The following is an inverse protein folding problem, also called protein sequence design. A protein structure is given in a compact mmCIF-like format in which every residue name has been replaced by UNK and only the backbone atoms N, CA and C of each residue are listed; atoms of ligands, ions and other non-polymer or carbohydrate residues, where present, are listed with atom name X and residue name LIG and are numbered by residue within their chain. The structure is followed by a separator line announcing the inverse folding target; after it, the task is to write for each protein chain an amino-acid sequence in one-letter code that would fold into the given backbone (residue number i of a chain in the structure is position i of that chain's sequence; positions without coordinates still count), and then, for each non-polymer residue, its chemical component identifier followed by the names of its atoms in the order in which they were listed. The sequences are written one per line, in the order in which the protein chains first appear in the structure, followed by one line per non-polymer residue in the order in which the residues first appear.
data_IF_882137607093
#
_entry.id   IF_882137607093
#
_cell.length_a   1.000
_cell.length_b   1.000
_cell.length_c   1.000
_cell.angle_alpha   90.00
_cell.angle_beta   90.00
_cell.angle_gamma   90.00
#
_symmetry.space_group_name_H-M   'P 1'
#
loop_
_entity.id
_entity.type
_entity.pdbx_description
1 polymer ?
#
# COMPACT_ATOMS: atom_id res chain seq x y z
N UNK A 1 -0.52 -43.02 17.17
CA UNK A 1 -1.12 -41.90 16.90
C UNK A 1 0.09 -40.38 16.71
N UNK A 2 0.79 -40.54 17.29
CA UNK A 2 2.11 -39.14 17.55
C UNK A 2 2.51 -38.79 15.84
N UNK A 3 2.87 -39.63 15.11
CA UNK A 3 3.73 -39.76 14.43
C UNK A 3 2.23 -38.65 13.05
N UNK A 4 0.99 -39.12 12.72
CA UNK A 4 0.04 -38.63 11.87
C UNK A 4 -0.46 -37.18 12.25
N UNK A 5 -0.41 -36.73 13.56
CA UNK A 5 -0.20 -35.64 14.17
C UNK A 5 0.57 -34.53 13.82
N UNK A 6 2.09 -34.91 13.86
CA UNK A 6 3.63 -34.06 13.88
C UNK A 6 3.17 -33.96 12.39
N UNK A 7 3.08 -34.84 11.25
CA UNK A 7 2.53 -34.68 9.96
C UNK A 7 1.77 -33.45 9.41
N UNK A 8 0.41 -33.73 10.67
CA UNK A 8 -0.94 -32.57 10.40
C UNK A 8 0.27 -31.04 10.99
N UNK A 9 0.67 -31.31 12.22
CA UNK A 9 1.12 -29.98 12.75
C UNK A 9 2.16 -29.00 11.49
N UNK A 10 2.84 -30.03 11.15
CA UNK A 10 4.07 -29.43 10.13
C UNK A 10 3.28 -28.71 8.85
N UNK A 11 2.37 -29.30 8.15
CA UNK A 11 1.69 -28.79 7.06
C UNK A 11 0.65 -27.76 7.48
N UNK A 12 0.24 -27.86 8.53
CA UNK A 12 -0.46 -26.40 9.09
C UNK A 12 0.38 -25.27 9.15
N UNK A 13 1.34 -25.59 10.04
CA UNK A 13 2.84 -24.46 9.93
C UNK A 13 3.36 -23.82 8.61
N UNK A 14 3.44 -24.96 7.88
CA UNK A 14 3.87 -24.28 6.25
C UNK A 14 2.58 -23.31 6.11
N UNK A 15 1.46 -24.42 5.53
CA UNK A 15 0.45 -23.42 5.39
C UNK A 15 0.22 -21.98 6.44
N UNK A 16 0.43 -21.54 7.39
CA UNK A 16 0.36 -20.22 7.91
C UNK A 16 1.18 -19.62 7.77
N UNK A 17 2.72 -20.31 7.81
CA UNK A 17 3.50 -19.49 7.31
C UNK A 17 3.57 -18.56 5.90
N UNK A 18 2.77 -19.11 4.60
CA UNK A 18 2.80 -18.80 3.60
C UNK A 18 1.93 -17.89 3.60
N UNK A 19 0.55 -17.73 4.32
CA UNK A 19 -0.51 -16.93 4.95
C UNK A 19 -0.23 -15.92 5.77
N UNK A 20 1.18 -15.65 6.33
CA UNK A 20 1.37 -14.98 7.01
C UNK A 20 2.13 -14.32 6.38
N UNK A 21 2.99 -14.72 5.52
CA UNK A 21 4.05 -14.05 4.51
C UNK A 21 3.37 -12.99 3.37
N UNK A 22 2.09 -14.04 2.87
CA UNK A 22 0.61 -13.40 2.22
C UNK A 22 0.24 -11.73 2.40
N UNK A 23 -0.14 -12.23 3.71
CA UNK A 23 -0.51 -10.83 4.25
C UNK A 23 0.71 -9.77 4.90
N UNK A 24 1.60 -10.09 5.00
CA UNK A 24 2.21 -9.04 5.17
C UNK A 24 3.05 -8.49 3.62
N UNK A 25 2.73 -9.29 3.07
CA UNK A 25 2.95 -8.71 1.05
C UNK A 25 1.49 -8.18 0.96
N UNK A 26 0.34 -7.76 0.69
CA UNK A 26 -1.01 -7.57 0.62
C UNK A 26 -0.94 -5.97 1.52
N UNK A 27 -0.35 -5.94 3.24
CA UNK A 27 -0.39 -4.70 3.56
C UNK A 27 0.57 -4.10 3.18
N UNK A 28 1.89 -4.82 2.64
CA UNK A 28 2.75 -3.16 1.97
C UNK A 28 2.38 -2.87 1.21
N UNK A 29 1.93 -4.00 0.07
CA UNK A 29 1.24 -2.80 -1.78
C UNK A 29 -0.01 -2.06 -0.91
N UNK A 30 -0.80 -2.37 0.41
CA UNK A 30 -2.20 -1.69 0.74
C UNK A 30 -1.61 -0.23 0.80
N UNK A 31 -0.39 -0.03 2.18
CA UNK A 31 0.21 0.95 2.31
C UNK A 31 0.88 2.11 1.45
N UNK A 32 1.90 1.16 1.11
CA UNK A 32 2.68 2.24 0.11
C UNK A 32 2.04 2.62 -0.97
N UNK A 33 0.49 1.88 -1.72
CA UNK A 33 -0.37 2.60 -2.44
C UNK A 33 -1.28 4.09 -1.74
N UNK A 34 -1.02 4.09 -0.76
CA UNK A 34 -1.80 4.98 -0.14
C UNK A 34 -0.99 6.58 -0.70
N UNK A 35 -2.11 7.35 -0.83
CA UNK A 35 -1.99 9.07 -1.88
C UNK A 35 -0.79 9.63 -1.30
N UNK A 36 -0.68 9.63 0.36
CA UNK A 36 0.25 10.83 0.84
C UNK A 36 2.19 9.93 0.69
N UNK A 37 1.46 8.38 0.35
CA UNK A 37 3.00 7.88 0.08
C UNK A 37 3.30 7.75 -1.00
N UNK A 38 2.34 7.52 -2.21
CA UNK A 38 2.86 8.16 -3.78
C UNK A 38 2.90 9.00 -4.15
N UNK A 39 2.26 10.07 -4.03
CA UNK A 39 2.43 11.56 -4.31
C UNK A 39 3.72 11.87 -4.31
N UNK A 40 4.97 12.18 -3.57
CA UNK A 40 5.87 12.22 -3.49
C UNK A 40 6.96 11.49 -4.21
N UNK A 41 6.84 10.59 -4.31
CA UNK A 41 7.37 9.37 -5.11
C UNK A 41 7.10 9.76 -6.66
N UNK A 42 5.95 9.65 -6.74
CA UNK A 42 5.66 10.08 -8.44
C UNK A 42 5.63 11.24 -8.51
N UNK A 43 6.01 12.22 -7.95
CA UNK A 43 6.05 13.76 -8.39
C UNK A 43 7.60 13.88 -8.48
N UNK A 44 8.11 12.89 -8.12
CA UNK A 44 9.71 13.09 -8.59
C UNK A 44 9.78 12.01 -9.96
N UNK A 45 9.43 11.58 -9.98
CA UNK A 45 9.48 10.22 -10.86
C UNK A 45 8.76 11.13 -12.30
N UNK A 46 7.86 11.73 -12.52
CA UNK A 46 6.88 11.91 -12.94
C UNK A 46 7.55 13.67 -13.47
N UNK A 47 8.36 14.61 -12.50
CA UNK A 47 8.70 15.54 -12.81
C UNK A 47 10.41 15.44 -13.42
N UNK A 48 11.03 14.57 -13.66
CA UNK A 48 12.19 14.08 -14.21
C UNK A 48 11.35 13.79 -15.76
N UNK A 49 10.47 12.94 -15.67
CA UNK A 49 10.16 12.77 -17.46
C UNK A 49 9.33 14.13 -17.93
N UNK A 50 8.34 14.93 -16.88
CA UNK A 50 7.89 16.38 -17.23
C UNK A 50 8.99 17.05 -17.98
N UNK A 51 10.40 17.31 -17.19
CA UNK A 51 11.50 18.05 -17.66
C UNK A 51 12.39 17.61 -19.01
N UNK A 52 12.07 16.35 -18.54
CA UNK A 52 13.07 16.08 -20.32
C UNK A 52 12.25 16.11 -21.34
N UNK A 53 10.78 17.02 -21.05
CA UNK A 53 9.75 16.44 -22.30
C UNK A 53 9.45 17.76 -22.43
N UNK A 54 9.41 18.87 -21.51
CA UNK A 54 9.14 20.24 -21.41
C UNK A 54 10.28 20.94 -21.59
N UNK A 55 10.20 21.64 -22.92
CA UNK A 55 11.13 22.80 -22.61
C UNK A 55 10.97 23.66 -21.41
N UNK A 56 11.73 23.92 -20.66
CA UNK A 56 10.86 25.20 -19.37
C UNK A 56 11.55 26.15 -19.33
N UNK A 57 12.60 26.45 -20.32
CA UNK A 57 12.77 27.84 -20.92
C UNK A 57 11.93 28.67 -21.33
N UNK A 58 10.91 28.07 -22.31
CA UNK A 58 9.96 28.50 -22.89
C UNK A 58 8.63 29.26 -21.67
N UNK A 59 8.91 28.67 -20.63
CA UNK A 59 7.63 28.05 -20.08
C UNK A 59 8.14 29.54 -18.86
N UNK A 60 9.34 29.52 -18.53
CA UNK A 60 10.44 30.68 -17.44
C UNK A 60 10.36 31.80 -18.34
N UNK A 61 10.37 32.05 -19.67
CA UNK A 61 10.47 33.09 -20.15
C UNK A 61 9.34 33.96 -20.48
N UNK A 62 8.22 33.05 -20.30
CA UNK A 62 6.89 33.53 -20.85
C UNK A 62 5.55 33.90 -19.08
N UNK A 63 6.45 33.33 -18.08
CA UNK A 63 6.03 33.72 -16.72
C UNK A 63 5.97 34.82 -16.14
N UNK A 64 6.37 36.03 -16.72
CA UNK A 64 6.39 36.87 -16.42
C UNK A 64 4.99 37.90 -16.87
N UNK A 65 5.00 37.51 -17.92
CA UNK A 65 3.82 37.90 -18.91
C UNK A 65 2.11 37.50 -18.30
N UNK A 66 2.57 36.24 -17.95
CA UNK A 66 0.88 35.67 -17.08
C UNK A 66 1.16 36.23 -15.87
N UNK A 67 2.28 36.29 -15.03
CA UNK A 67 2.27 37.04 -13.87
C UNK A 67 1.42 38.32 -13.88
N UNK A 68 1.78 39.08 -14.69
CA UNK A 68 1.05 40.22 -14.86
C UNK A 68 -0.54 40.19 -15.57
N UNK A 69 -1.01 39.23 -16.26
CA UNK A 69 -2.11 39.19 -15.99
C UNK A 69 -3.10 38.22 -14.92
N UNK A 70 -2.01 37.61 -13.87
CA UNK A 70 -2.49 37.59 -12.73
C UNK A 70 -2.85 38.15 -11.73
N UNK A 71 -2.17 39.69 -12.01
CA UNK A 71 -2.41 40.94 -10.53
C UNK A 71 -3.89 41.17 -11.35
N UNK A 72 -4.36 40.83 -12.48
CA UNK A 72 -5.85 41.67 -12.72
C UNK A 72 -6.63 41.53 -11.75
N UNK A 73 -7.43 42.71 -11.42
CA UNK A 73 -8.76 42.46 -10.35
C UNK A 73 -9.86 41.25 -10.66
N UNK A 74 -9.81 40.53 -10.11
CA UNK A 74 -10.85 39.32 -10.41
C UNK A 74 -10.21 38.03 -10.51
N UNK A 75 -8.89 38.05 -11.32
CA UNK A 75 -8.55 36.68 -12.08
C UNK A 75 -7.90 36.21 -10.83
N UNK A 76 -7.97 34.82 -9.99
CA UNK A 76 -8.02 34.40 -9.58
C UNK A 76 -7.00 32.39 -9.62
N UNK A 77 -7.67 32.26 -11.31
CA UNK A 77 -7.25 30.90 -11.83
C UNK A 77 -6.94 31.51 -13.11
N UNK A 78 -5.86 30.78 -14.21
CA UNK A 78 -5.75 30.84 -15.58
C UNK A 78 -6.23 28.91 -15.81
N UNK A 79 -6.57 28.82 -17.04
CA UNK A 79 -6.89 27.69 -17.41
C UNK A 79 -5.48 27.33 -18.94
N UNK A 80 -4.91 26.17 -18.46
CA UNK A 80 -3.89 25.86 -19.62
C UNK A 80 -4.23 26.38 -20.93
N UNK A 81 -5.55 25.64 -21.15
CA UNK A 81 -5.94 25.72 -22.59
C UNK A 81 -6.21 26.68 -23.43
N UNK A 82 -6.23 28.15 -21.89
CA UNK A 82 -6.51 29.56 -22.95
C UNK A 82 -5.14 30.39 -23.17
N UNK A 83 -4.09 30.16 -22.39
CA UNK A 83 -2.86 30.67 -22.23
C UNK A 83 -2.23 31.08 -23.26
N UNK A 84 -2.51 30.45 -25.00
CA UNK A 84 -1.94 31.01 -25.99
C UNK A 84 -3.09 31.73 -26.86
N UNK A 85 -4.15 31.66 -26.55
CA UNK A 85 -5.50 32.54 -26.78
C UNK A 85 -5.29 33.86 -25.98
N UNK A 86 -4.61 33.89 -24.58
CA UNK A 86 -4.76 35.35 -23.77
C UNK A 86 -3.22 35.80 -24.37
N UNK A 87 -2.20 35.47 -24.32
CA UNK A 87 -1.27 35.95 -24.57
C UNK A 87 -1.43 36.69 -26.46
N UNK A 88 -1.86 35.86 -27.19
CA UNK A 88 -2.09 37.07 -28.47
C UNK A 88 -2.92 37.81 -28.09
N UNK A 89 -3.95 38.01 -27.54
CA UNK A 89 -4.83 39.16 -26.95
C UNK A 89 -4.44 40.36 -26.31
N UNK A 90 -3.08 39.83 -25.62
CA UNK A 90 -2.50 40.81 -25.03
C UNK A 90 -0.98 41.70 -25.41
N UNK A 91 -0.71 40.62 -26.41
CA UNK A 91 0.11 41.29 -27.41
C UNK A 91 -0.81 42.11 -28.86
N UNK A 92 -2.03 41.64 -29.01
CA UNK A 92 -2.60 42.61 -30.21
C UNK A 92 -2.45 43.83 -29.60
N UNK A 93 -3.16 44.02 -27.62
CA UNK A 93 -3.75 45.26 -27.37
C UNK A 93 -2.20 45.62 -26.61
N UNK A 94 -0.92 45.33 -26.53
CA UNK A 94 0.11 46.27 -26.28
C UNK A 94 0.57 46.64 -27.66
N UNK A 95 0.60 46.00 -29.00
CA UNK A 95 1.26 47.58 -30.25
C UNK A 95 0.37 48.38 -30.67
N UNK A 96 -0.85 48.90 -29.63
CA UNK A 96 -1.21 50.08 -29.96
C UNK A 96 -0.72 51.43 -28.66
N UNK A 97 0.12 50.56 -28.10
CA UNK A 97 0.73 52.06 -27.30
C UNK A 97 2.51 52.01 -27.81
N UNK A 98 2.64 51.33 -28.07
CA UNK A 98 4.56 51.21 -28.58
C UNK A 98 4.90 51.44 -29.71
N UNK A 99 4.85 52.30 -30.40
CA UNK A 99 5.39 52.46 -31.60
C UNK A 99 7.00 52.91 -31.51
N UNK A 100 7.70 52.48 -31.66
CA UNK A 100 9.45 52.80 -32.16
C UNK A 100 10.19 52.35 -31.47
N UNK A 101 11.00 51.51 -31.88
CA UNK A 101 12.67 50.50 -32.46
C UNK A 101 12.69 49.91 -31.27
N UNK A 102 12.31 48.69 -31.57
CA UNK A 102 13.19 47.18 -31.56
C UNK A 102 12.79 46.38 -32.37
N UNK A 103 14.09 45.98 -32.91
CA UNK A 103 14.08 44.67 -33.58
C UNK A 103 13.71 43.75 -33.44
N UNK A 104 12.64 42.90 -34.13
CA UNK A 104 11.57 41.57 -34.16
C UNK A 104 12.06 40.63 -34.45
N UNK A 105 12.55 40.26 -33.57
CA UNK A 105 13.63 38.53 -33.60
C UNK A 105 12.36 37.83 -33.07
N UNK A 106 11.66 36.58 -34.04
CA UNK A 106 10.94 35.91 -33.95
C UNK A 106 10.98 35.05 -32.96
N UNK A 107 10.25 35.47 -32.11
CA UNK A 107 9.68 34.14 -30.68
C UNK A 107 9.52 32.82 -31.28
N UNK A 108 9.96 31.97 -30.61
CA UNK A 108 9.30 30.51 -30.58
C UNK A 108 8.12 30.00 -30.27
N UNK A 109 6.87 30.59 -30.61
CA UNK A 109 5.79 30.73 -29.96
C UNK A 109 4.88 29.34 -30.53
N UNK A 110 4.92 28.82 -31.67
CA UNK A 110 4.09 27.98 -32.27
C UNK A 110 3.74 26.42 -31.75
N UNK A 111 4.84 25.98 -31.16
CA UNK A 111 4.95 24.79 -30.39
C UNK A 111 4.20 24.32 -29.21
N UNK A 112 4.12 25.40 -28.29
CA UNK A 112 3.68 24.91 -26.57
C UNK A 112 2.57 24.43 -26.72
N UNK A 113 1.91 24.72 -27.48
CA UNK A 113 -0.03 24.02 -27.19
C UNK A 113 -0.46 22.70 -27.53
N UNK A 114 0.70 22.70 -28.57
CA UNK A 114 0.59 20.79 -29.10
C UNK A 114 0.60 20.07 -27.89
N UNK A 115 2.05 20.37 -27.92
CA UNK A 115 2.53 19.37 -26.58
C UNK A 115 2.51 19.53 -25.40
N UNK A 116 1.16 20.65 -24.97
CA UNK A 116 0.32 20.29 -23.60
C UNK A 116 -0.65 19.61 -23.81
N UNK A 117 -1.26 19.15 -24.73
CA UNK A 117 -2.30 19.02 -25.02
C UNK A 117 -2.04 17.37 -25.59
N UNK A 118 -0.88 16.75 -25.84
CA UNK A 118 -0.84 15.69 -25.97
C UNK A 118 -0.85 14.49 -24.30
N UNK A 119 -0.22 15.36 -23.30
CA UNK A 119 0.01 14.84 -22.11
C UNK A 119 -1.40 15.00 -21.52
N UNK A 120 -2.77 15.61 -21.90
CA UNK A 120 -3.57 16.03 -21.16
C UNK A 120 -3.63 16.47 -20.13
N UNK A 121 -3.34 17.86 -20.36
CA UNK A 121 -2.93 19.04 -19.59
C UNK A 121 -3.77 20.32 -19.76
N UNK A 122 -4.67 19.99 -20.71
CA UNK A 122 -5.28 21.01 -21.27
C UNK A 122 -6.55 21.68 -20.43
N UNK A 123 -6.98 20.87 -19.43
CA UNK A 123 -8.19 21.00 -18.77
C UNK A 123 -8.28 21.18 -17.44
N UNK A 124 -6.12 21.80 -16.80
CA UNK A 124 -6.02 22.08 -15.57
C UNK A 124 -6.47 23.56 -15.37
N UNK A 125 -6.60 23.90 -14.41
CA UNK A 125 -6.36 25.50 -13.78
C UNK A 125 -5.54 25.28 -12.80
N UNK A 126 -4.91 26.57 -13.07
CA UNK A 126 -3.64 26.96 -12.05
C UNK A 126 -4.03 28.05 -11.23
N UNK A 127 -3.88 28.01 -10.07
CA UNK A 127 -3.97 29.41 -9.45
C UNK A 127 -2.70 30.29 -9.61
N UNK A 128 -3.26 31.42 -9.62
CA UNK A 128 -2.41 32.76 -9.59
C UNK A 128 -0.70 32.96 -8.24
N UNK A 129 -1.42 32.55 -7.84
CA UNK A 129 -0.69 32.38 -6.37
C UNK A 129 0.73 31.20 -6.77
N UNK A 130 0.22 30.43 -7.26
CA UNK A 130 1.40 29.25 -7.93
C UNK A 130 2.62 29.85 -9.01
N UNK A 131 2.03 30.73 -10.18
CA UNK A 131 2.28 31.22 -10.79
C UNK A 131 3.23 32.41 -10.73
N UNK A 132 3.56 33.01 -9.31
CA UNK A 132 4.38 33.79 -8.67
C UNK A 132 5.49 32.99 -8.09
N UNK A 133 5.74 32.15 -7.93
CA UNK A 133 6.16 31.14 -6.93
C UNK A 133 7.18 30.53 -7.98
N UNK A 134 7.19 30.65 -9.33
CA UNK A 134 8.17 30.07 -10.32
C UNK A 134 7.74 29.04 -10.87
N UNK A 135 8.07 28.45 -12.15
CA UNK A 135 7.67 27.75 -12.61
C UNK A 135 8.11 26.28 -12.01
N UNK A 136 8.84 25.74 -11.41
CA UNK A 136 9.19 24.73 -10.23
C UNK A 136 8.01 24.66 -9.77
N UNK A 137 7.15 25.36 -9.14
CA UNK A 137 6.00 25.07 -8.15
C UNK A 137 4.71 24.70 -9.40
N UNK A 138 4.84 25.79 -10.40
CA UNK A 138 3.86 24.97 -11.51
C UNK A 138 3.97 23.15 -11.66
N UNK A 139 4.87 23.45 -12.07
CA UNK A 139 5.42 21.99 -12.56
C UNK A 139 4.98 20.88 -11.44
N UNK A 140 5.56 21.26 -10.29
CA UNK A 140 4.94 20.49 -8.61
C UNK A 140 3.55 20.28 -9.07
N UNK A 141 2.79 21.68 -9.02
CA UNK A 141 1.03 21.60 -8.95
C UNK A 141 0.53 20.71 -9.57
N UNK A 142 1.07 20.65 -11.46
CA UNK A 142 0.49 20.63 -12.39
C UNK A 142 0.99 18.66 -12.35
N UNK A 143 1.82 18.33 -11.89
CA UNK A 143 2.03 17.03 -11.34
C UNK A 143 1.16 16.37 -10.88
N UNK A 144 1.12 17.08 -9.27
CA UNK A 144 0.14 16.46 -8.41
C UNK A 144 -1.30 16.54 -8.58
N UNK A 145 -1.72 17.47 -9.57
CA UNK A 145 -3.01 17.46 -10.19
C UNK A 145 -3.36 16.08 -11.13
N UNK A 146 -2.43 15.91 -11.63
CA UNK A 146 -2.56 14.97 -12.43
C UNK A 146 -2.53 13.57 -12.02
N UNK A 147 -1.72 13.35 -11.13
CA UNK A 147 -1.37 12.14 -10.02
C UNK A 147 -3.06 11.85 -9.64
N UNK A 148 -3.42 12.98 -8.56
CA UNK A 148 -4.44 13.02 -7.93
C UNK A 148 -5.87 12.79 -8.88
N UNK A 149 -6.00 13.27 -10.22
CA UNK A 149 -6.61 12.64 -10.81
C UNK A 149 -6.56 11.11 -11.67
N UNK A 150 -5.40 10.93 -12.07
CA UNK A 150 -5.54 9.49 -12.09
C UNK A 150 -5.87 8.61 -10.59
N UNK A 151 -4.95 8.78 -9.39
CA UNK A 151 -5.26 7.85 -8.44
C UNK A 151 -6.91 7.95 -7.95
N UNK A 152 -8.08 9.08 -8.48
CA UNK A 152 -9.02 9.16 -8.02
C UNK A 152 -10.45 8.69 -9.30
N UNK A 153 -9.34 8.11 -10.23
CA UNK A 153 -10.29 7.97 -11.35
C UNK A 153 -11.06 6.60 -11.18
N UNK A 154 -12.34 6.70 -11.07
CA UNK A 154 -13.52 5.80 -11.37
C UNK A 154 -13.02 4.66 -12.65
N UNK A 155 -13.25 3.62 -12.27
CA UNK A 155 -12.64 2.69 -13.66
C UNK A 155 -13.70 1.38 -13.27
N UNK A 156 -14.71 1.43 -14.66
CA UNK A 156 -15.51 0.71 -15.00
C UNK A 156 -15.29 -1.18 -14.98
N UNK A 157 -14.30 -1.25 -14.85
CA UNK A 157 -13.65 -3.10 -15.86
C UNK A 157 -13.56 -3.17 -14.00
N UNK A 158 -13.41 -4.68 -13.99
CA UNK A 158 -13.12 -5.33 -13.04
C UNK A 158 -11.48 -5.09 -12.51
N UNK A 159 -10.49 -5.79 -11.81
CA UNK A 159 -8.90 -5.34 -11.29
C UNK A 159 -8.04 -6.01 -12.85
N UNK A 160 -8.07 -7.59 -12.73
CA UNK A 160 -7.62 -8.03 -13.50
C UNK A 160 -7.67 -7.85 -14.80
N UNK A 161 -9.32 -7.23 -15.04
CA UNK A 161 -9.44 -6.42 -16.82
C UNK A 161 -9.21 -5.48 -16.64
N UNK A 162 -8.69 -4.54 -15.88
CA UNK A 162 -8.39 -3.14 -16.25
C UNK A 162 -7.09 -3.35 -16.65
N UNK A 163 -6.08 -4.30 -16.05
CA UNK A 163 -4.64 -4.54 -15.68
C UNK A 163 -4.41 -4.98 -17.49
N UNK A 164 -5.09 -6.28 -17.93
CA UNK A 164 -4.66 -6.62 -19.45
C UNK A 164 -5.47 -5.78 -20.05
N UNK A 165 -6.20 -4.69 -20.40
CA UNK A 165 -6.46 -4.15 -21.10
C UNK A 165 -5.82 -2.70 -21.30
N UNK A 166 -5.28 -2.08 -20.13
CA UNK A 166 -5.07 -0.75 -20.02
C UNK A 166 -3.53 -0.82 -20.53
N UNK A 167 -3.17 -0.37 -21.59
CA UNK A 167 -1.92 0.36 -22.45
C UNK A 167 -0.74 0.71 -21.31
N UNK A 168 -1.53 1.54 -20.40
CA UNK A 168 -0.09 2.38 -19.45
C UNK A 168 -0.69 1.81 -18.06
N UNK A 169 0.45 1.52 -17.01
CA UNK A 169 0.05 0.75 -16.04
C UNK A 169 -0.48 1.83 -14.82
N UNK A 170 -1.23 2.91 -15.03
CA UNK A 170 -1.39 3.98 -13.76
C UNK A 170 -2.53 3.54 -13.12
N UNK A 171 -3.62 2.58 -13.71
CA UNK A 171 -4.18 1.71 -13.07
C UNK A 171 -3.96 1.08 -11.84
N UNK A 172 -2.38 0.31 -11.65
CA UNK A 172 -1.91 -0.07 -10.57
C UNK A 172 -2.00 0.57 -9.37
N UNK A 173 -1.60 2.08 -9.73
CA UNK A 173 -1.05 3.05 -8.63
C UNK A 173 -2.81 3.77 -7.92
N UNK A 174 -3.63 3.79 -8.62
CA UNK A 174 -4.82 4.11 -8.27
C UNK A 174 -5.37 3.41 -6.79
N UNK A 175 -6.56 4.52 -6.54
CA UNK A 175 -7.05 3.62 -5.43
C UNK A 175 -8.06 2.73 -5.40
N UNK A 176 -8.89 2.38 -6.60
CA UNK A 176 -8.88 1.06 -6.71
C UNK A 176 -8.14 0.20 -6.56
N UNK A 177 -6.68 -0.01 -6.94
CA UNK A 177 -5.54 -0.95 -7.02
C UNK A 177 -5.44 -0.96 -5.22
N UNK A 178 -5.68 0.28 -4.70
CA UNK A 178 -5.36 0.26 -2.64
C UNK A 178 -6.36 -0.92 -2.23
N UNK A 179 -7.47 -0.37 -2.49
CA UNK A 179 -8.94 -0.93 -2.18
C UNK A 179 -9.26 -2.15 -2.53
N UNK A 180 -8.71 -2.69 -3.75
CA UNK A 180 -8.66 -4.34 -4.19
C UNK A 180 -7.23 -4.93 -2.78
N UNK A 181 -6.14 -4.93 -2.86
CA UNK A 181 -5.00 -5.35 -2.21
C UNK A 181 -5.64 -5.05 -0.63
N UNK A 182 -5.92 -4.14 0.10
CA UNK A 182 -6.83 -4.02 0.91
C UNK A 182 -7.62 -5.10 1.51
N UNK A 183 -8.85 -5.36 0.14
CA UNK A 183 -9.32 -6.74 0.32
C UNK A 183 -8.61 -7.97 0.83
N UNK A 184 -7.83 -8.10 -0.10
CA UNK A 184 -6.27 -9.42 0.29
C UNK A 184 -6.26 -9.39 1.45
N UNK A 185 -5.49 -8.34 1.79
CA UNK A 185 -4.80 -7.99 3.03
C UNK A 185 -5.63 -8.58 3.99
N UNK A 186 -7.20 -8.18 4.18
CA UNK A 186 -8.35 -8.71 5.37
C UNK A 186 -8.55 -10.33 5.12
N UNK A 187 -8.70 -10.93 4.06
CA UNK A 187 -8.76 -12.27 3.65
C UNK A 187 -8.05 -13.02 3.87
N UNK A 188 -6.82 -12.54 3.70
CA UNK A 188 -5.37 -13.61 4.41
C UNK A 188 -5.64 -13.58 5.67
N UNK A 189 -5.33 -11.91 6.51
CA UNK A 189 -5.77 -11.83 8.20
C UNK A 189 -6.73 -13.18 8.45
N UNK A 190 -7.58 -12.67 7.83
CA UNK A 190 -8.90 -14.05 8.63
C UNK A 190 -8.47 -15.43 8.11
N UNK A 191 -8.36 -15.54 6.93
CA UNK A 191 -7.32 -16.77 6.98
C UNK A 191 -6.09 -17.19 7.99
N UNK A 192 -5.37 -16.42 8.62
CA UNK A 192 -4.36 -16.87 9.55
C UNK A 192 -4.49 -17.34 10.57
N UNK A 193 -5.52 -15.89 11.04
CA UNK A 193 -6.23 -16.49 12.36
C UNK A 193 -7.17 -17.68 12.44
N UNK A 194 -7.62 -18.24 11.27
CA UNK A 194 -8.43 -18.97 12.00
C UNK A 194 -7.24 -20.94 11.58
N UNK A 195 -6.32 -20.52 10.76
CA UNK A 195 -5.00 -21.17 10.64
C UNK A 195 -4.30 -21.63 11.96
N UNK A 196 -4.26 -20.48 12.61
CA UNK A 196 -3.49 -20.05 14.23
C UNK A 196 -4.49 -20.78 14.98
N UNK A 197 -5.64 -20.71 15.65
CA UNK A 197 -6.45 -21.39 16.29
C UNK A 197 -6.18 -22.85 15.74
N UNK A 198 -6.64 -23.34 14.73
CA UNK A 198 -6.22 -24.88 14.11
C UNK A 198 -5.08 -25.11 14.67
N UNK A 199 -3.95 -24.52 14.80
CA UNK A 199 -2.45 -24.96 14.83
C UNK A 199 -2.34 -25.27 16.23
N UNK A 200 -2.72 -24.34 17.09
CA UNK A 200 -3.19 -24.34 18.40
C UNK A 200 -3.84 -25.05 19.41
N UNK A 201 -4.89 -25.92 18.48
CA UNK A 201 -5.66 -27.20 18.80
C UNK A 201 -4.77 -28.10 18.84
N UNK A 202 -3.97 -28.41 17.92
CA UNK A 202 -3.25 -29.51 16.98
C UNK A 202 -2.06 -29.99 18.13
N UNK A 203 -1.69 -27.79 18.81
CA UNK A 203 -0.01 -28.46 19.58
C UNK A 203 -0.33 -29.25 20.56
N UNK A 204 0.50 -29.98 21.43
CA UNK A 204 0.50 -30.98 22.33
C UNK A 204 0.71 -29.95 24.12
N UNK A 205 1.38 -29.50 23.59
CA UNK A 205 1.83 -28.09 24.89
C UNK A 205 1.18 -27.07 24.54
N UNK A 206 0.15 -26.85 24.67
CA UNK A 206 -0.61 -25.61 24.42
C UNK A 206 0.07 -24.26 25.04
N UNK A 207 0.70 -24.04 25.96
CA UNK A 207 1.29 -23.19 26.42
C UNK A 207 2.45 -22.42 25.23
N UNK A 208 3.05 -23.64 24.84
CA UNK A 208 4.07 -23.03 23.32
C UNK A 208 3.21 -22.40 22.23
N UNK A 209 1.87 -22.27 21.85
CA UNK A 209 1.15 -22.10 20.58
C UNK A 209 1.78 -20.77 20.26
N UNK A 210 1.48 -19.93 20.85
CA UNK A 210 1.69 -18.02 21.00
C UNK A 210 3.27 -18.22 20.60
N UNK A 211 4.64 -18.90 20.96
CA UNK A 211 6.01 -18.73 20.84
C UNK A 211 5.75 -19.88 19.42
N UNK A 212 5.21 -20.50 19.15
CA UNK A 212 5.73 -20.87 17.72
C UNK A 212 4.79 -20.25 16.45
N UNK A 213 3.90 -19.53 17.03
CA UNK A 213 3.06 -18.77 15.77
C UNK A 213 3.54 -17.28 15.89
N UNK A 214 4.25 -16.35 16.81
CA UNK A 214 5.23 -15.44 17.05
C UNK A 214 6.46 -15.72 16.63
N UNK A 215 7.11 -16.92 16.56
CA UNK A 215 8.31 -17.08 15.68
C UNK A 215 7.89 -17.45 14.53
N UNK A 216 6.94 -18.26 13.67
CA UNK A 216 6.70 -18.00 12.45
C UNK A 216 6.82 -16.44 12.00
N UNK A 217 5.75 -15.60 12.37
CA UNK A 217 5.46 -14.48 12.22
C UNK A 217 6.86 -13.48 11.82
N UNK A 218 8.26 -14.02 12.80
CA UNK A 218 9.33 -13.02 12.91
C UNK A 218 9.69 -13.55 12.11
N UNK A 219 9.97 -15.00 11.43
CA UNK A 219 10.09 -15.26 10.07
C UNK A 219 9.90 -14.95 8.82
N UNK A 220 8.05 -15.00 8.48
CA UNK A 220 7.76 -14.67 8.07
C UNK A 220 8.14 -12.95 7.57
N UNK A 221 7.94 -12.31 8.63
CA UNK A 221 8.60 -10.64 8.24
C UNK A 221 10.35 -10.89 7.59
N UNK A 222 11.08 -11.71 7.96
CA UNK A 222 12.09 -11.30 7.44
C UNK A 222 12.48 -11.15 5.62
N UNK A 223 11.86 -11.90 4.93
CA UNK A 223 11.88 -11.51 3.47
C UNK A 223 12.08 -9.60 3.18
N UNK A 224 10.84 -8.69 3.96
CA UNK A 224 10.41 -7.51 3.70
C UNK A 224 11.90 -6.52 4.31
N UNK A 225 12.73 -7.08 5.22
CA UNK A 225 13.59 -6.25 5.33
C UNK A 225 14.64 -5.96 4.63
N UNK A 226 14.91 -7.32 3.71
CA UNK A 226 15.51 -7.42 2.97
C UNK A 226 15.14 -6.57 1.29
N UNK A 227 14.17 -6.48 0.80
CA UNK A 227 13.53 -6.37 -0.37
C UNK A 227 14.16 -5.21 -0.98
N UNK A 228 15.08 -4.26 -0.58
CA UNK A 228 15.88 -3.05 -1.40
C UNK A 228 16.93 -4.05 -2.16
N UNK A 229 17.48 -4.69 -2.23
CA UNK A 229 18.57 -5.64 -2.37
C UNK A 229 17.92 -6.47 -3.89
N UNK A 230 16.33 -6.55 -3.41
CA UNK A 230 15.79 -7.54 -4.62
C UNK A 230 15.15 -6.50 -5.84
N UNK A 231 15.01 -5.75 -5.12
CA UNK A 231 14.38 -4.39 -5.91
C UNK A 231 15.96 -4.12 -7.17
N UNK A 232 17.01 -3.81 -6.62
CA UNK A 232 17.97 -3.69 -7.42
C UNK A 232 18.30 -4.47 -8.31
N UNK A 233 17.95 -6.08 -8.22
CA UNK A 233 17.99 -7.17 -8.97
C UNK A 233 16.89 -6.88 -10.64
N UNK A 234 16.09 -6.32 -10.11
CA UNK A 234 15.09 -5.97 -11.00
C UNK A 234 15.00 -4.71 -11.50
N UNK A 235 15.96 -4.29 -11.44
CA UNK A 235 15.84 -2.38 -12.07
C UNK A 235 16.09 -2.04 -13.02
N UNK A 236 16.27 -3.07 -14.11
CA UNK A 236 16.95 -3.33 -15.00
C UNK A 236 15.32 -3.61 -16.22
N UNK A 237 14.52 -3.65 -15.66
CA UNK A 237 13.29 -3.74 -16.71
C UNK A 237 11.94 -2.31 -16.19
N UNK A 238 11.60 -2.23 -17.39
CA UNK A 238 10.89 -0.77 -16.95
C UNK A 238 9.85 -0.77 -15.90
N UNK A 239 9.26 -2.12 -16.00
CA UNK A 239 8.22 -2.58 -14.74
C UNK A 239 8.92 -2.30 -13.33
N UNK A 240 10.03 -2.41 -13.59
CA UNK A 240 10.71 -2.59 -11.74
C UNK A 240 10.15 -1.58 -11.09
N UNK A 241 10.43 0.16 -11.80
CA UNK A 241 10.17 1.30 -11.67
C UNK A 241 8.46 1.27 -10.57
N UNK A 242 7.63 0.42 -11.09
CA UNK A 242 6.20 0.48 -10.51
C UNK A 242 6.15 -0.34 -9.71
N UNK A 243 6.97 -1.80 -9.40
CA UNK A 243 7.62 -2.58 -8.76
C UNK A 243 7.53 -2.11 -7.63
N UNK A 244 8.84 -1.13 -7.40
CA UNK A 244 9.26 -0.33 -6.12
C UNK A 244 8.32 0.58 -5.90
N UNK A 245 7.74 1.34 -6.22
CA UNK A 245 6.59 1.67 -5.46
C UNK A 245 5.62 0.90 -4.76
N UNK A 246 5.57 -0.56 -5.02
CA UNK A 246 4.37 -1.17 -3.74
C UNK A 246 5.24 -2.02 -2.57
N UNK A 247 6.46 -1.67 -3.10
CA UNK A 247 7.46 -2.23 -1.84
C UNK A 247 7.90 -0.62 -1.29
N UNK A 248 7.89 0.36 -1.39
CA UNK A 248 7.74 1.95 -0.22
C UNK A 248 7.93 1.59 1.07
N UNK A 249 6.85 0.68 1.61
CA UNK A 249 6.53 0.82 2.88
C UNK A 249 6.87 -0.33 3.94
N UNK A 250 7.73 -1.45 2.98
CA UNK A 250 8.22 -2.82 3.59
C UNK A 250 8.69 -2.74 4.55
N UNK A 251 9.68 -1.68 4.73
CA UNK A 251 10.36 -1.81 5.95
C UNK A 251 9.46 -1.14 7.60
N UNK A 252 8.69 -0.65 7.27
CA UNK A 252 7.44 -0.68 8.39
C UNK A 252 6.58 -1.58 7.86
N UNK A 253 5.88 -2.18 7.07
CA UNK A 253 5.17 -3.59 7.58
C UNK A 253 6.49 -4.43 8.23
N UNK A 254 7.65 -4.51 7.95
CA UNK A 254 8.53 -5.58 8.44
C UNK A 254 8.46 -5.24 10.39
N UNK A 255 8.74 -3.85 10.48
CA UNK A 255 8.92 -3.53 12.16
C UNK A 255 7.39 -4.16 13.28
N UNK A 256 6.20 -3.43 12.30
CA UNK A 256 5.19 -3.95 13.08
C UNK A 256 4.61 -5.29 13.23
N UNK A 257 5.04 -6.47 12.06
CA UNK A 257 4.66 -7.61 12.23
C UNK A 257 5.92 -8.25 13.24
N UNK A 258 7.52 -7.77 12.73
CA UNK A 258 8.09 -8.07 13.93
C UNK A 258 8.43 -7.70 15.39
N UNK A 259 7.59 -6.64 15.53
CA UNK A 259 7.03 -6.51 16.40
C UNK A 259 5.89 -7.13 17.62
N UNK A 260 5.02 -7.42 16.58
CA UNK A 260 3.99 -8.41 16.89
C UNK A 260 4.19 -9.29 17.45
N UNK A 261 5.21 -10.18 16.19
CA UNK A 261 6.03 -11.59 16.72
C UNK A 261 6.60 -11.06 17.81
N UNK A 262 7.32 -10.71 18.81
CA UNK A 262 8.12 -10.30 19.91
C UNK A 262 7.08 -11.06 20.82
N UNK A 263 5.92 -9.78 20.68
CA UNK A 263 5.35 -9.33 21.90
C UNK A 263 4.13 -11.00 22.15
N UNK A 264 4.17 -11.47 20.64
CA UNK A 264 3.87 -13.15 20.91
C UNK A 264 4.68 -13.94 21.31
N UNK A 265 5.87 -14.05 20.94
CA UNK A 265 6.45 -14.97 22.30
C UNK A 265 6.75 -14.59 23.66
N UNK A 266 7.11 -12.87 23.67
CA UNK A 266 6.54 -13.06 25.47
C UNK A 266 5.34 -13.30 26.34
N UNK A 267 4.24 -13.37 25.30
CA UNK A 267 2.76 -14.05 25.63
C UNK A 267 3.60 -15.60 25.99
N UNK A 268 4.06 -16.10 24.85
CA UNK A 268 4.08 -17.62 24.81
C UNK A 268 5.22 -18.27 26.12
N UNK A 269 6.27 -17.47 26.38
CA UNK A 269 6.87 -17.12 27.46
C UNK A 269 6.15 -16.64 28.65
N UNK A 270 5.45 -15.97 29.01
CA UNK A 270 4.57 -15.67 30.25
C UNK A 270 3.72 -17.13 30.45
N UNK A 271 2.89 -17.51 29.84
CA UNK A 271 1.96 -18.38 29.97
C UNK A 271 2.84 -19.84 30.31
N UNK A 272 3.65 -19.71 29.52
CA UNK A 272 4.61 -20.88 30.02
C UNK A 272 5.05 -21.10 31.70
N UNK A 273 5.43 -19.83 32.46
CA UNK A 273 6.17 -19.58 33.54
C UNK A 273 4.66 -20.04 34.30
N UNK A 274 3.71 -19.07 33.97
CA UNK A 274 2.20 -19.38 35.15
C UNK A 274 1.51 -20.53 35.32
N UNK A 275 2.03 -21.57 34.71
CA UNK A 275 1.30 -23.23 34.35
C UNK A 275 -0.37 -22.83 34.33
N UNK A 276 -0.60 -21.58 33.99
CA UNK A 276 -1.92 -21.68 33.43
C UNK A 276 -2.62 -22.51 32.66
N UNK A 277 -1.72 -22.99 31.75
CA UNK A 277 -2.48 -24.22 30.76
C UNK A 277 -2.89 -25.10 31.43
N UNK A 278 -2.13 -25.44 32.67
CA UNK A 278 -2.72 -26.75 33.26
C UNK A 278 -3.98 -26.49 34.08
N UNK A 279 -4.12 -24.94 34.29
CA UNK A 279 -5.40 -24.86 35.08
C UNK A 279 -6.64 -24.54 33.85
N UNK A 280 -6.04 -24.12 32.99
CA UNK A 280 -7.24 -24.20 31.86
C UNK A 280 -7.80 -25.65 31.21
N UNK A 281 -6.86 -26.50 30.78
CA UNK A 281 -7.24 -27.94 30.87
C UNK A 281 -8.18 -28.63 31.86
N UNK A 282 -7.99 -27.96 33.05
CA UNK A 282 -9.27 -28.74 34.02
C UNK A 282 -10.20 -28.32 34.15
N UNK A 283 -10.60 -27.07 33.56
CA UNK A 283 -12.00 -26.05 33.32
C UNK A 283 -12.41 -26.87 32.04
N UNK A 284 -12.28 -27.49 30.93
CA UNK A 284 -12.78 -28.12 29.65
C UNK A 284 -12.86 -29.59 30.26
N UNK A 285 -12.97 -30.12 31.32
CA UNK A 285 -12.70 -31.36 32.43
C UNK A 285 -14.54 -31.23 33.02
N UNK A 286 -14.86 -30.01 32.89
CA UNK A 286 -16.32 -29.91 33.89
C UNK A 286 -17.16 -30.95 33.38
N UNK A 287 -17.80 -31.17 32.03
CA UNK A 287 -18.66 -31.32 31.45
C UNK A 287 -18.22 -33.01 32.02
N UNK A 288 -17.04 -34.50 32.04
CA UNK A 288 -17.18 -35.38 33.23
C UNK A 288 -17.72 -35.27 34.02
N UNK A 289 -19.03 -34.96 34.26
CA UNK A 289 -20.01 -35.66 35.89
C UNK A 289 -19.55 -36.95 35.91
N UNK A 290 -18.67 -37.49 36.87
CA UNK A 290 -18.63 -39.25 37.64
C UNK A 290 -19.85 -39.29 37.32
N UNK A 291 -19.90 -40.71 36.35
CA UNK A 291 -21.04 -41.91 36.41
C UNK A 291 -21.13 -41.94 37.80
N UNK A 292 -22.28 -42.05 38.27
CA UNK A 292 -22.25 -42.60 39.75
C UNK A 292 -21.38 -43.86 40.09
N UNK A 293 -20.33 -44.16 41.01
CA UNK A 293 -20.19 -45.28 41.16
C UNK A 293 -21.46 -46.31 41.09
N UNK A 294 -21.62 -47.12 40.35
CA UNK A 294 -22.73 -47.93 40.64
C UNK A 294 -22.18 -48.75 42.20
N UNK A 295 -23.10 -48.75 43.40
CA UNK A 295 -23.14 -49.32 44.72
C UNK A 295 -22.49 -50.84 44.65
N UNK A 296 -21.35 -51.14 45.53
CA UNK A 296 -20.74 -52.30 45.85
C UNK A 296 -22.26 -53.44 46.29
N UNK A 297 -22.46 -54.44 45.87
CA UNK A 297 -23.11 -55.38 46.17
C UNK A 297 -22.69 -55.74 47.56
N UNK A 298 -23.53 -55.83 48.42
CA UNK A 298 -23.06 -56.68 49.79
C UNK A 298 -22.40 -58.18 49.92
N UNK A 299 -20.95 -58.16 50.08
CA UNK A 299 -20.31 -59.77 50.17
C UNK A 299 -21.60 -60.31 51.34
N UNK A 300 -22.06 -61.32 50.89
CA UNK A 300 -22.60 -62.44 51.21
C UNK A 300 -21.38 -63.76 52.61
N UNK A 301 -21.21 -63.33 53.44
CA UNK A 301 -21.16 -63.78 54.34
C UNK A 301 -21.63 -65.23 54.38
N UNK A 302 -21.32 -66.58 54.01
CA UNK A 302 -21.71 -67.85 54.01
C UNK A 302 -20.77 -68.48 55.21
N UNK A 303 -21.80 -68.46 56.59
CA UNK A 303 -21.25 -69.37 57.53
C UNK A 303 -21.01 -71.11 57.14
N UNK A 304 -20.08 -71.25 57.78
CA UNK A 304 -19.79 -73.01 57.46
C UNK A 304 -21.02 -73.60 58.37
N UNK A 305 -20.78 -74.81 58.25
CA UNK A 305 -20.78 -75.79 59.53
C UNK A 305 -19.87 -77.50 59.09
N UNK A 306 -18.95 -77.32 60.07
CA UNK A 306 -18.97 -79.11 60.29
C UNK A 306 -19.02 -79.79 59.71
N UNK A 307 -18.12 -80.87 59.85
CA UNK A 307 -18.00 -81.88 60.89
C UNK A 307 -16.44 -82.25 60.58
#
# INVERSE_FOLDING_TARGET
MGFIRSILVTLISVLLFLTLLSTNTFFTFTNSLEYETLEPELTSAVTEIVNDSIDLSVLDDNLPAVAVYCNQPGVSEISLSRISDQIQEIQENQDMEVINNSESDQIPGENLSSDIEEYGFSDYVIPCNMITQGSTEIISYLVSKKIEGQYYKEYDCEFWDCVSTSEIPFFLISQKARDYWKGWFYWAVLASIVLAIILFVFIEVKSSGPFFIGGLLIIASLPFLGMGWLLTLVSGWTYARILTLFFTKSFVTFLISFTIGIVFILIGIVLKFLDIGNKISGWFNIGKSSKPSKSEKPEKSSKSPKS
#
